data_IF_908536597939
#
_entry.id   IF_908536597939
#
_cell.length_a   1.000
_cell.length_b   1.000
_cell.length_c   1.000
_cell.angle_alpha   90.00
_cell.angle_beta   90.00
_cell.angle_gamma   90.00
#
_symmetry.space_group_name_H-M   'P 1'
#
loop_
_entity.id
_entity.type
_entity.pdbx_description
1 polymer ?
#
# COMPACT_ATOMS: atom_id res chain seq x y z
N UNK A 1 -26.00 -54.45 23.57
CA UNK A 1 -24.45 -54.13 23.70
C UNK A 1 -24.06 -53.56 22.69
N UNK A 2 -23.95 -52.47 22.16
CA UNK A 2 -22.28 -51.64 21.55
C UNK A 2 -21.95 -52.27 20.60
N UNK A 3 -21.56 -51.83 19.22
CA UNK A 3 -20.94 -50.48 19.40
C UNK A 3 -21.26 -49.70 17.53
N UNK A 4 -21.07 -48.82 17.54
CA UNK A 4 -21.47 -47.95 16.72
C UNK A 4 -20.04 -47.75 16.25
N UNK A 5 -19.22 -47.90 15.15
CA UNK A 5 -18.04 -47.62 14.63
C UNK A 5 -18.20 -46.55 13.59
N UNK A 6 -18.01 -45.62 13.79
CA UNK A 6 -17.72 -43.52 13.47
C UNK A 6 -17.01 -44.12 12.05
N UNK A 7 -17.74 -43.58 10.75
CA UNK A 7 -17.25 -42.95 9.82
C UNK A 7 -16.08 -41.67 10.21
N UNK A 8 -14.69 -41.75 10.17
CA UNK A 8 -13.68 -41.11 10.17
C UNK A 8 -14.20 -40.24 8.77
N UNK A 9 -14.63 -39.17 7.84
CA UNK A 9 -14.74 -38.75 7.15
C UNK A 9 -12.90 -37.60 7.47
N UNK A 10 -11.92 -38.07 6.90
CA UNK A 10 -10.57 -37.68 6.67
C UNK A 10 -11.13 -36.21 5.69
N UNK A 11 -11.25 -35.04 6.10
CA UNK A 11 -11.09 -34.00 4.84
C UNK A 11 -9.81 -33.99 4.85
N UNK A 12 -9.26 -34.53 3.90
CA UNK A 12 -8.16 -34.47 2.97
C UNK A 12 -8.21 -32.74 2.40
N UNK A 13 -7.90 -31.71 3.38
CA UNK A 13 -7.18 -30.51 2.90
C UNK A 13 -6.34 -31.01 1.62
N UNK A 14 -6.76 -30.27 0.53
CA UNK A 14 -5.40 -29.98 -0.72
C UNK A 14 -4.61 -29.12 -0.16
N UNK A 15 -3.50 -29.27 0.36
CA UNK A 15 -2.55 -28.22 0.36
C UNK A 15 -1.93 -28.20 -0.92
N UNK A 16 -2.06 -27.25 -1.59
CA UNK A 16 -1.89 -26.47 -2.47
C UNK A 16 -0.17 -26.50 -2.50
N UNK A 17 0.78 -27.14 -3.55
CA UNK A 17 1.92 -26.85 -2.71
C UNK A 17 2.70 -25.23 -3.10
N UNK A 18 2.29 -24.79 -1.98
CA UNK A 18 3.18 -22.98 -1.93
C UNK A 18 3.54 -22.87 -0.30
N UNK A 19 4.25 -22.95 0.12
CA UNK A 19 4.95 -23.07 1.53
C UNK A 19 4.26 -21.48 2.45
N UNK A 20 2.85 -21.90 2.65
CA UNK A 20 1.83 -21.01 3.53
C UNK A 20 2.75 -20.45 4.77
N UNK A 21 2.92 -18.85 5.03
CA UNK A 21 3.65 -18.47 6.05
C UNK A 21 2.73 -18.70 7.11
N UNK A 22 3.23 -18.59 8.79
CA UNK A 22 2.18 -18.76 9.66
C UNK A 22 1.58 -17.16 9.85
N UNK A 23 0.78 -17.40 10.57
CA UNK A 23 -0.25 -15.79 10.12
C UNK A 23 0.50 -14.36 10.93
N UNK A 24 1.29 -14.99 12.10
CA UNK A 24 1.84 -13.58 13.31
C UNK A 24 3.41 -13.54 12.27
N UNK A 25 3.90 -14.71 11.66
CA UNK A 25 4.90 -14.18 11.22
C UNK A 25 4.73 -13.16 9.57
N UNK A 26 3.55 -13.47 8.98
CA UNK A 26 3.59 -12.81 7.70
C UNK A 26 2.67 -11.53 8.41
N UNK A 27 2.11 -11.73 9.25
CA UNK A 27 1.81 -10.14 9.85
C UNK A 27 3.02 -9.16 10.18
N UNK A 28 3.62 -9.73 10.45
CA UNK A 28 4.85 -8.94 11.37
C UNK A 28 5.76 -8.33 10.06
N UNK A 29 6.08 -9.27 8.88
CA UNK A 29 7.00 -8.66 7.93
C UNK A 29 6.26 -7.90 6.75
N UNK A 30 4.54 -8.09 6.92
CA UNK A 30 3.98 -7.14 6.52
C UNK A 30 4.01 -5.77 7.19
N UNK A 31 3.76 -5.13 8.40
CA UNK A 31 4.26 -4.13 9.34
C UNK A 31 5.62 -3.68 9.16
N UNK A 32 6.74 -4.69 9.22
CA UNK A 32 8.29 -4.39 8.67
C UNK A 32 8.17 -3.55 7.26
N UNK A 33 7.24 -4.35 6.12
CA UNK A 33 7.38 -3.42 5.20
C UNK A 33 6.59 -2.25 4.97
N UNK A 34 5.54 -1.98 6.00
CA UNK A 34 4.87 -0.80 5.83
C UNK A 34 5.46 0.16 6.37
N UNK A 35 6.50 0.04 7.45
CA UNK A 35 6.69 0.63 8.30
C UNK A 35 7.19 2.64 7.73
N UNK A 36 8.50 2.01 6.42
CA UNK A 36 9.12 3.05 5.78
C UNK A 36 8.01 3.96 5.07
N UNK A 37 6.67 3.48 4.89
CA UNK A 37 5.74 3.83 4.15
C UNK A 37 4.99 4.79 4.99
N UNK A 38 4.34 4.28 6.14
CA UNK A 38 3.71 5.29 7.46
C UNK A 38 5.06 6.60 7.49
N UNK A 39 6.35 5.95 7.86
CA UNK A 39 7.32 7.49 8.14
C UNK A 39 7.16 8.18 7.03
N UNK A 40 7.65 7.19 5.80
CA UNK A 40 7.83 8.43 4.03
C UNK A 40 6.77 9.04 3.63
N UNK A 41 5.27 8.86 3.99
CA UNK A 41 4.72 9.70 3.99
C UNK A 41 4.29 10.93 4.75
N UNK A 42 4.83 10.90 5.91
CA UNK A 42 4.64 11.69 6.74
C UNK A 42 5.83 12.64 6.24
N UNK A 43 7.08 12.25 5.88
CA UNK A 43 8.31 13.06 5.60
C UNK A 43 7.95 14.04 4.55
N UNK A 44 6.81 13.56 3.40
CA UNK A 44 6.84 13.59 2.21
C UNK A 44 6.14 14.79 2.58
N UNK A 45 4.34 14.78 3.16
CA UNK A 45 3.98 15.78 3.69
C UNK A 45 4.80 17.24 4.22
N UNK A 46 5.31 16.64 4.93
CA UNK A 46 6.20 17.80 5.58
C UNK A 46 7.30 18.67 4.46
N UNK A 47 7.78 17.94 3.52
CA UNK A 47 8.38 18.43 2.52
C UNK A 47 7.37 19.13 1.69
N UNK A 48 6.36 18.47 1.49
CA UNK A 48 5.07 19.26 0.65
C UNK A 48 4.55 20.76 1.41
N UNK A 49 4.46 20.73 2.61
CA UNK A 49 4.11 21.79 3.19
C UNK A 49 5.30 23.15 3.04
N UNK A 50 6.83 22.64 3.43
CA UNK A 50 8.24 23.32 2.86
C UNK A 50 7.72 24.17 1.62
N UNK A 51 7.53 23.16 0.49
CA UNK A 51 7.61 23.52 -1.13
C UNK A 51 6.47 24.40 -1.53
N UNK A 52 5.54 24.53 -0.39
CA UNK A 52 4.22 25.85 -0.51
C UNK A 52 4.07 26.80 -0.05
N UNK A 53 5.97 26.85 0.58
CA UNK A 53 6.39 28.63 0.83
C UNK A 53 5.97 29.47 -0.09
N UNK A 54 4.82 30.58 0.13
CA UNK A 54 4.53 31.97 -1.20
C UNK A 54 5.78 32.35 -1.72
N UNK A 55 7.39 32.33 -1.81
CA UNK A 55 8.13 32.44 -2.02
C UNK A 55 8.76 31.87 -2.61
N UNK A 56 8.33 30.30 -2.92
CA UNK A 56 8.72 29.21 -3.87
C UNK A 56 8.66 29.65 -5.54
N UNK A 57 9.50 29.89 -6.36
CA UNK A 57 9.22 30.35 -7.74
C UNK A 57 8.30 29.06 -8.58
N UNK A 58 7.49 29.16 -9.37
CA UNK A 58 6.86 28.09 -10.19
C UNK A 58 7.84 27.35 -10.34
N UNK A 59 8.67 26.97 -11.30
CA UNK A 59 10.30 26.01 -11.28
C UNK A 59 10.79 25.38 -10.13
N UNK A 60 10.56 25.76 -8.69
CA UNK A 60 11.23 25.30 -7.49
C UNK A 60 9.80 24.61 -6.86
N UNK A 61 8.88 25.25 -6.84
CA UNK A 61 7.41 24.48 -6.68
C UNK A 61 7.36 23.35 -7.77
N UNK A 62 7.84 23.49 -9.07
CA UNK A 62 7.88 22.14 -9.78
C UNK A 62 8.48 20.60 -9.45
N UNK A 63 9.63 21.13 -9.11
CA UNK A 63 10.68 20.15 -8.90
C UNK A 63 10.82 19.80 -7.62
N UNK A 64 10.43 20.48 -6.31
CA UNK A 64 9.94 19.69 -5.32
C UNK A 64 8.69 18.83 -5.30
N UNK A 65 7.83 19.06 -6.23
CA UNK A 65 6.44 18.40 -6.26
C UNK A 65 6.70 17.00 -7.10
N UNK A 66 7.70 17.16 -8.09
CA UNK A 66 8.24 15.87 -8.80
C UNK A 66 9.65 15.21 -7.99
N UNK A 67 9.90 15.25 -6.77
CA UNK A 67 10.63 14.80 -6.02
C UNK A 67 9.75 14.07 -5.16
N UNK A 68 8.95 14.89 -4.61
CA UNK A 68 7.92 14.30 -3.74
C UNK A 68 6.90 12.99 -3.99
N UNK A 69 6.62 13.12 -5.49
CA UNK A 69 5.67 12.36 -5.82
C UNK A 69 6.44 11.24 -6.77
N UNK A 70 8.00 11.27 -6.80
CA UNK A 70 8.50 10.18 -7.37
C UNK A 70 9.05 9.59 -6.11
N UNK A 71 9.15 9.97 -4.90
CA UNK A 71 9.51 9.57 -3.43
C UNK A 71 8.37 8.42 -2.79
N UNK A 72 7.01 9.00 -3.38
CA UNK A 72 5.84 8.21 -2.17
C UNK A 72 5.29 7.17 -3.43
N UNK A 73 5.91 7.32 -4.79
CA UNK A 73 5.71 6.85 -5.90
C UNK A 73 6.72 4.95 -5.55
N UNK A 74 8.23 5.22 -5.29
CA UNK A 74 9.01 4.69 -4.89
C UNK A 74 8.91 3.89 -3.67
N UNK A 75 8.77 4.45 -2.46
CA UNK A 75 8.17 3.59 -0.85
C UNK A 75 7.08 2.55 -1.30
N UNK A 76 6.05 3.38 -1.86
CA UNK A 76 4.75 2.85 -2.33
C UNK A 76 5.56 1.25 -2.89
N UNK A 77 5.91 1.13 -3.78
CA UNK A 77 6.78 0.14 -4.31
C UNK A 77 7.40 -0.90 -3.70
N UNK A 78 8.22 -0.18 -2.70
CA UNK A 78 8.66 -0.86 -1.93
C UNK A 78 8.13 -1.76 -0.87
N UNK A 79 6.95 -1.23 -0.63
CA UNK A 79 6.07 -1.83 0.15
C UNK A 79 5.31 -2.62 -0.08
N UNK A 80 5.37 -2.42 -1.49
CA UNK A 80 4.43 -3.30 -2.18
C UNK A 80 5.38 -5.03 -2.39
N UNK A 81 6.76 -4.43 -3.03
CA UNK A 81 8.03 -5.84 -2.86
C UNK A 81 8.05 -6.39 -1.55
N UNK A 82 8.43 -6.13 -0.64
CA UNK A 82 8.01 -6.25 0.88
C UNK A 82 6.96 -7.21 1.33
N UNK A 83 5.23 -6.82 0.76
CA UNK A 83 4.41 -7.51 1.24
C UNK A 83 4.29 -8.98 -0.03
N UNK A 84 4.98 -9.04 -1.38
CA UNK A 84 5.31 -10.06 -2.48
C UNK A 84 5.84 -10.71 -1.95
N UNK A 85 7.17 -10.36 -1.00
CA UNK A 85 8.35 -11.43 -0.37
C UNK A 85 8.23 -11.90 0.76
N UNK A 86 6.66 -11.03 1.64
CA UNK A 86 6.30 -11.85 2.57
C UNK A 86 5.07 -12.99 2.74
N UNK A 87 4.86 -13.34 1.34
CA UNK A 87 4.68 -14.66 0.62
C UNK A 87 2.73 -14.73 0.82
N UNK A 88 2.36 -15.40 1.58
CA UNK A 88 1.12 -15.82 1.57
C UNK A 88 0.82 -16.52 3.04
N UNK A 89 -0.06 -15.56 3.72
CA UNK A 89 -0.18 -16.44 4.79
C UNK A 89 -0.97 -17.70 5.06
N UNK A 90 -1.28 -18.04 6.08
CA UNK A 90 -1.93 -19.88 6.19
C UNK A 90 -2.77 -19.38 7.19
N UNK A 91 -4.17 -18.50 6.35
CA UNK A 91 -5.13 -18.36 7.11
C UNK A 91 -6.19 -18.30 5.92
N UNK A 92 -7.37 -18.94 6.55
CA UNK A 92 -8.26 -19.04 5.13
C UNK A 92 -8.39 -17.55 4.61
N UNK A 93 -8.36 -17.87 3.18
CA UNK A 93 -8.48 -16.49 2.17
C UNK A 93 -6.75 -16.09 2.43
N UNK A 94 -6.20 -16.56 2.43
CA UNK A 94 -4.34 -16.22 2.68
C UNK A 94 -4.16 -15.44 0.88
N UNK A 95 -4.26 -16.16 0.03
CA UNK A 95 -3.76 -15.73 -1.50
C UNK A 95 -4.46 -14.32 -1.84
N UNK A 96 -6.12 -14.44 -1.54
CA UNK A 96 -7.09 -12.81 -1.66
C UNK A 96 -6.37 -11.81 -0.53
N UNK A 97 -5.61 -12.17 0.21
CA UNK A 97 -5.42 -11.25 1.11
C UNK A 97 -4.19 -10.40 0.49
N UNK A 98 -2.99 -11.14 0.51
CA UNK A 98 -1.50 -10.84 0.23
C UNK A 98 -1.83 -10.24 -0.89
N UNK A 99 -3.02 -10.88 -2.25
CA UNK A 99 -3.00 -10.06 -3.33
C UNK A 99 -3.71 -8.69 -3.50
N UNK A 100 -4.67 -8.58 -2.48
CA UNK A 100 -5.42 -7.36 -2.07
C UNK A 100 -4.51 -6.17 -1.94
N UNK A 101 -3.41 -6.81 -0.64
CA UNK A 101 -2.64 -5.68 0.18
C UNK A 101 -1.72 -5.11 -1.22
N UNK A 102 -0.90 -6.00 -2.24
CA UNK A 102 -0.31 -6.04 -3.16
C UNK A 102 -0.97 -4.90 -4.21
N UNK A 103 -1.99 -5.42 -4.60
CA UNK A 103 -2.94 -4.73 -5.43
C UNK A 103 -3.43 -2.77 -4.63
N UNK A 104 -3.83 -3.30 -3.38
CA UNK A 104 -3.69 -1.63 -2.86
C UNK A 104 -2.46 -0.44 -3.00
N UNK A 105 -1.60 -1.21 -2.60
CA UNK A 105 -0.16 -0.30 -2.98
C UNK A 105 0.50 -0.54 -4.31
N UNK A 106 -0.06 -1.10 -5.07
CA UNK A 106 0.34 -1.04 -6.74
C UNK A 106 -0.64 -0.12 -6.98
N UNK A 107 -2.08 0.15 -7.02
CA UNK A 107 -2.89 1.39 -7.35
C UNK A 107 -1.93 2.22 -6.74
N UNK A 108 -1.97 2.52 -5.34
CA UNK A 108 -1.21 3.89 -4.83
C UNK A 108 0.73 4.15 -5.39
N UNK A 109 1.06 3.37 -6.02
CA UNK A 109 2.31 3.84 -6.24
C UNK A 109 1.87 4.08 -7.79
N UNK A 110 1.41 3.78 -8.59
CA UNK A 110 0.64 3.73 -9.96
C UNK A 110 -0.38 5.52 -9.99
N UNK A 111 -0.91 5.99 -8.91
CA UNK A 111 -1.50 7.18 -8.67
C UNK A 111 -0.20 8.29 -8.42
N UNK A 112 0.20 7.96 -7.60
CA UNK A 112 1.98 8.96 -7.52
C UNK A 112 2.43 9.30 -9.14
N UNK A 113 2.66 7.88 -9.36
CA UNK A 113 3.48 8.15 -10.84
C UNK A 113 2.29 8.86 -11.89
N UNK A 114 1.42 8.77 -12.40
CA UNK A 114 0.28 9.28 -12.95
C UNK A 114 0.51 10.57 -12.43
N UNK A 115 0.35 11.45 -10.89
CA UNK A 115 0.47 12.86 -11.15
C UNK A 115 1.83 13.24 -11.41
N UNK A 116 2.75 12.66 -10.99
CA UNK A 116 4.24 13.05 -11.82
C UNK A 116 4.33 13.23 -12.55
N UNK A 117 3.63 12.36 -13.70
CA UNK A 117 3.75 12.49 -15.12
C UNK A 117 2.94 13.23 -15.97
N UNK A 118 2.15 13.68 -14.68
CA UNK A 118 0.99 14.92 -15.70
C UNK A 118 1.96 16.51 -15.18
N UNK A 119 2.15 16.41 -14.10
CA UNK A 119 3.22 17.71 -13.70
C UNK A 119 4.43 17.96 -14.03
N UNK A 120 5.51 16.56 -14.82
CA UNK A 120 6.53 16.62 -15.19
C UNK A 120 6.11 18.02 -16.76
N UNK A 121 4.65 17.33 -17.37
CA UNK A 121 4.49 17.91 -18.85
C UNK A 121 4.07 19.26 -18.60
N UNK A 122 3.90 19.83 -17.14
CA UNK A 122 3.70 21.02 -17.36
C UNK A 122 5.02 22.52 -17.81
N UNK A 123 4.11 23.44 -18.17
CA UNK A 123 5.30 24.52 -17.98
C UNK A 123 5.26 25.70 -17.03
N UNK A 124 5.99 25.43 -16.41
CA UNK A 124 6.14 26.51 -14.99
C UNK A 124 6.46 27.90 -15.42
N UNK A 125 6.15 28.19 -16.44
CA UNK A 125 6.60 29.76 -17.21
C UNK A 125 5.18 30.31 -17.60
N UNK A 126 4.38 29.46 -17.86
CA UNK A 126 2.69 29.86 -18.00
C UNK A 126 1.95 30.03 -16.78
N UNK A 127 0.99 31.12 -16.70
CA UNK A 127 0.34 31.42 -15.97
C UNK A 127 -0.98 30.65 -15.83
N UNK A 128 -0.84 29.51 -15.89
CA UNK A 128 -1.76 28.51 -14.99
C UNK A 128 -1.47 27.44 -14.71
N UNK A 129 0.28 27.58 -14.51
CA UNK A 129 1.00 26.59 -14.18
C UNK A 129 -0.01 26.16 -12.96
N UNK A 130 -0.09 26.72 -11.66
CA UNK A 130 -0.83 26.37 -10.16
C UNK A 130 -2.41 25.96 -10.24
N UNK A 131 -2.84 26.22 -11.50
CA UNK A 131 -4.60 25.49 -11.47
C UNK A 131 -4.15 24.14 -12.32
N UNK A 132 -3.36 23.89 -13.23
CA UNK A 132 -2.82 22.73 -14.05
C UNK A 132 -2.06 21.68 -12.63
N UNK A 133 -1.59 22.22 -11.69
CA UNK A 133 -0.88 21.26 -10.38
C UNK A 133 -2.05 21.18 -9.78
N UNK A 134 -3.19 22.20 -9.21
CA UNK A 134 -4.38 21.89 -8.49
C UNK A 134 -5.13 20.82 -9.08
N UNK A 135 -5.63 21.04 -10.15
CA UNK A 135 -6.02 19.74 -11.09
C UNK A 135 -5.53 18.41 -10.98
N UNK A 136 -4.12 18.42 -10.99
CA UNK A 136 -3.38 16.99 -10.85
C UNK A 136 -3.42 16.64 -9.66
N UNK A 137 -3.12 17.40 -8.40
CA UNK A 137 -3.53 16.88 -7.44
C UNK A 137 -4.73 16.33 -6.88
N UNK A 138 -5.68 16.75 -7.42
CA UNK A 138 -7.44 16.59 -7.18
C UNK A 138 -7.23 15.48 -8.07
N UNK A 139 -6.76 14.86 -9.17
CA UNK A 139 -6.94 13.55 -9.89
C UNK A 139 -6.61 12.82 -8.80
N UNK A 140 -5.02 13.07 -8.23
CA UNK A 140 -4.22 12.02 -7.50
C UNK A 140 -5.14 11.78 -5.85
N UNK A 141 -5.75 12.77 -5.59
CA UNK A 141 -6.50 12.43 -4.64
C UNK A 141 -8.07 11.34 -4.86
N UNK A 142 -8.52 11.73 -5.91
CA UNK A 142 -9.50 10.71 -6.74
C UNK A 142 -8.66 9.42 -6.94
N UNK A 143 -7.76 8.84 -7.18
CA UNK A 143 -7.13 8.01 -7.96
C UNK A 143 -6.72 7.54 -6.36
N UNK A 144 -6.27 7.77 -5.45
CA UNK A 144 -6.42 7.38 -4.01
C UNK A 144 -7.37 6.76 -3.29
N UNK A 145 -9.08 7.19 -2.97
CA UNK A 145 -9.75 7.06 -2.93
C UNK A 145 -10.27 5.77 -3.44
N UNK A 146 -9.79 5.76 -5.28
CA UNK A 146 -10.29 4.54 -5.79
C UNK A 146 -9.35 3.37 -5.20
N UNK A 147 -8.46 3.05 -4.57
CA UNK A 147 -7.45 2.27 -4.01
C UNK A 147 -8.01 1.25 -3.55
N UNK A 148 -7.97 -0.01 -3.63
CA UNK A 148 -8.76 -1.24 -3.10
C UNK A 148 -8.40 -1.03 -1.72
N UNK A 149 -9.68 -1.29 -0.76
CA UNK A 149 -9.17 -1.19 0.54
C UNK A 149 -9.10 -2.87 0.75
N UNK A 150 -7.69 -3.04 2.37
CA UNK A 150 -7.48 -3.94 2.73
C UNK A 150 -8.35 -4.10 4.09
N UNK A 151 -9.27 -3.12 4.53
CA UNK A 151 -10.30 -3.36 5.34
C UNK A 151 -11.34 -3.95 5.27
N UNK A 152 -11.98 -4.36 3.83
CA UNK A 152 -12.91 -4.69 3.31
C UNK A 152 -12.67 -6.45 3.56
N UNK A 153 -11.38 -6.67 3.87
CA UNK A 153 -11.66 -8.05 3.77
C UNK A 153 -11.97 -9.42 4.76
N UNK A 154 -12.63 -8.63 5.74
CA UNK A 154 -13.30 -9.06 6.80
C UNK A 154 -12.97 -10.40 7.19
N UNK A 155 -11.62 -10.36 7.84
CA UNK A 155 -11.00 -11.58 8.74
C UNK A 155 -10.30 -11.46 9.97
N UNK A 156 -11.00 -12.32 11.03
CA UNK A 156 -10.78 -12.44 12.56
C UNK A 156 -9.66 -12.48 12.50
N UNK A 157 -8.99 -13.31 11.78
CA UNK A 157 -7.98 -14.24 12.27
C UNK A 157 -6.83 -13.66 11.49
N UNK A 158 -6.89 -12.88 10.70
CA UNK A 158 -6.09 -11.54 10.04
C UNK A 158 -5.59 -10.55 11.04
N UNK A 159 -6.83 -10.34 11.85
CA UNK A 159 -7.10 -9.07 12.66
C UNK A 159 -5.87 -9.50 14.02
N UNK A 160 -6.48 -10.60 14.36
CA UNK A 160 -6.09 -11.06 15.61
C UNK A 160 -4.42 -11.37 15.32
N UNK A 161 -3.99 -11.34 14.36
CA UNK A 161 -2.43 -12.09 13.92
C UNK A 161 -1.59 -10.35 13.74
N UNK A 162 -2.55 -8.96 13.33
CA UNK A 162 -2.01 -7.79 13.31
C UNK A 162 -1.81 -7.53 14.61
N UNK A 163 -3.00 -7.73 15.62
CA UNK A 163 -2.87 -7.83 17.02
C UNK A 163 -1.87 -7.68 17.96
N UNK A 164 -1.52 -9.08 17.43
CA UNK A 164 -0.84 -9.99 18.35
C UNK A 164 0.91 -9.56 18.20
N UNK A 165 1.12 -8.97 17.06
CA UNK A 165 2.59 -8.14 16.69
C UNK A 165 2.90 -6.80 17.17
N UNK A 166 3.99 -7.10 18.15
CA UNK A 166 4.31 -5.46 18.41
C UNK A 166 4.60 -4.27 17.58
N UNK A 167 5.14 -4.67 16.36
CA UNK A 167 5.68 -4.18 15.25
C UNK A 167 4.42 -3.42 14.34
N UNK A 168 3.30 -4.08 14.64
CA UNK A 168 2.72 -3.24 14.44
C UNK A 168 1.30 -2.08 14.91
N UNK A 169 2.02 -2.12 16.41
CA UNK A 169 1.13 -1.35 17.38
C UNK A 169 2.18 0.52 17.33
#
# INVERSE_FOLDING_TARGET
>A
MRAVAWLLVAALALSGCGSQVDAEEWAADVCAALEPWKTGIEDLTAEANAAMDPESSPTQAKKDLLKLLAGAADISEDARAGIEAAGVPDIADGERMAKRFTESLAATRDAYRTAHDRIEKLDAGKGDFYDEVAAAMKQLAKDYDAVPQVAELDSEELKNAFEAVKQCQ
#
